data_IF_485848269764
#
_entry.id   IF_485848269764
#
_cell.length_a   1.000
_cell.length_b   1.000
_cell.length_c   1.000
_cell.angle_alpha   90.00
_cell.angle_beta   90.00
_cell.angle_gamma   90.00
#
_symmetry.space_group_name_H-M   'P 1'
#
loop_
_entity.id
_entity.type
_entity.pdbx_description
1 polymer ?
#
# COMPACT_ATOMS: atom_id res chain seq x y z
N UNK A 1 29.31 16.10 2.15
CA UNK A 1 28.33 15.59 1.58
C UNK A 1 27.55 16.14 0.87
N UNK A 2 26.78 16.64 -0.55
CA UNK A 2 26.70 16.98 -1.22
C UNK A 2 27.14 18.48 -1.63
N UNK A 3 28.10 17.97 -3.20
CA UNK A 3 28.23 19.49 -3.49
C UNK A 3 27.36 19.05 -4.86
N UNK A 4 26.61 20.28 -4.81
CA UNK A 4 25.70 21.10 -6.03
C UNK A 4 26.61 22.11 -6.10
N UNK A 5 27.00 21.78 -7.51
CA UNK A 5 27.44 23.70 -8.22
C UNK A 5 26.58 24.68 -8.19
N UNK A 6 24.92 24.39 -7.49
CA UNK A 6 24.05 25.51 -8.15
C UNK A 6 23.45 25.43 -6.19
N UNK A 7 23.31 26.45 -6.18
CA UNK A 7 22.68 26.80 -5.06
C UNK A 7 20.96 26.22 -4.84
N UNK A 8 20.49 25.25 -4.51
CA UNK A 8 18.96 25.25 -4.70
C UNK A 8 18.41 25.58 -3.24
N UNK A 9 17.21 26.85 -3.39
CA UNK A 9 16.71 27.26 -1.93
C UNK A 9 15.35 26.33 -1.58
N UNK A 10 15.48 25.47 -2.14
CA UNK A 10 14.05 24.03 -1.91
C UNK A 10 15.02 23.24 -2.05
N UNK A 11 14.77 21.82 -1.73
CA UNK A 11 14.53 20.87 -2.04
C UNK A 11 12.84 19.98 -1.53
N UNK A 12 13.58 19.27 -3.28
CA UNK A 12 12.33 18.01 -3.78
C UNK A 12 11.76 17.35 -2.79
N UNK A 13 12.86 16.24 -2.04
CA UNK A 13 12.41 15.35 -0.85
C UNK A 13 11.29 16.32 0.40
N UNK A 14 10.15 15.56 0.58
CA UNK A 14 9.18 16.28 1.73
C UNK A 14 10.15 16.28 3.04
N UNK A 15 9.57 16.85 3.70
CA UNK A 15 10.01 16.83 5.49
C UNK A 15 8.87 15.48 5.55
N UNK A 16 9.56 14.47 6.26
CA UNK A 16 9.13 13.54 6.87
C UNK A 16 9.67 12.96 8.31
N UNK A 17 8.61 12.68 8.66
CA UNK A 17 8.55 12.14 10.15
C UNK A 17 8.32 10.57 9.77
N UNK A 18 9.23 9.43 10.38
CA UNK A 18 8.48 8.32 9.96
C UNK A 18 7.75 7.17 10.83
N UNK A 19 7.79 7.99 12.13
CA UNK A 19 7.02 7.42 12.99
C UNK A 19 5.94 8.10 13.18
N UNK A 20 5.46 9.54 13.05
CA UNK A 20 4.10 10.30 13.13
C UNK A 20 3.20 9.47 11.71
N UNK A 21 4.63 9.57 10.69
CA UNK A 21 3.84 9.25 9.51
C UNK A 21 2.71 7.76 9.32
N UNK A 22 3.73 6.68 10.35
CA UNK A 22 3.00 5.63 10.39
C UNK A 22 1.86 5.51 11.22
N UNK A 23 1.86 6.49 12.46
CA UNK A 23 0.50 6.44 13.21
C UNK A 23 -0.36 6.99 12.84
N UNK A 24 -0.12 8.21 11.79
CA UNK A 24 -1.33 8.60 11.07
C UNK A 24 -2.05 7.91 9.42
N UNK A 25 -0.78 7.04 9.31
CA UNK A 25 -1.41 5.86 8.85
C UNK A 25 -2.32 4.52 9.05
N UNK A 26 -1.83 4.46 10.23
CA UNK A 26 -2.59 3.29 11.08
C UNK A 26 -4.18 3.83 11.15
N UNK A 27 -4.12 4.74 11.79
CA UNK A 27 -5.13 5.72 12.60
C UNK A 27 -6.17 6.25 11.58
N UNK A 28 -5.44 6.99 10.34
CA UNK A 28 -6.18 7.15 9.02
C UNK A 28 -7.19 5.55 8.19
N UNK A 29 -6.66 4.38 8.40
CA UNK A 29 -6.87 3.33 8.08
C UNK A 29 -7.75 3.00 9.11
N UNK A 30 -7.53 2.73 10.07
CA UNK A 30 -9.01 2.27 10.80
C UNK A 30 -10.23 3.12 10.74
N UNK A 31 -9.92 4.33 11.02
CA UNK A 31 -11.09 5.50 11.00
C UNK A 31 -12.14 5.05 9.39
N UNK A 32 -11.13 4.84 8.33
CA UNK A 32 -11.82 4.58 7.18
C UNK A 32 -12.31 3.26 7.10
N UNK A 33 -11.62 2.00 7.19
CA UNK A 33 -12.88 0.77 7.53
C UNK A 33 -13.85 1.10 8.87
N UNK A 34 -13.97 2.18 9.91
CA UNK A 34 -15.00 1.93 10.80
C UNK A 34 -16.30 2.51 9.61
N UNK A 35 -15.73 3.83 8.94
CA UNK A 35 -16.43 4.70 8.15
C UNK A 35 -16.75 3.80 6.94
N UNK A 36 -16.55 2.59 6.48
CA UNK A 36 -17.05 1.83 5.67
C UNK A 36 -18.03 0.85 6.05
N UNK A 37 -17.51 0.15 7.04
CA UNK A 37 -18.80 -0.92 8.01
C UNK A 37 -20.13 -0.26 7.92
N UNK A 38 -19.92 0.88 8.71
CA UNK A 38 -20.71 2.02 9.30
C UNK A 38 -21.95 2.42 7.84
N UNK A 39 -21.15 2.82 7.02
CA UNK A 39 -21.86 2.90 5.24
C UNK A 39 -22.74 1.52 4.83
N UNK A 40 -21.75 0.50 4.87
CA UNK A 40 -22.40 -0.86 4.78
C UNK A 40 -23.32 -1.09 5.13
N UNK A 41 -23.46 -1.10 6.35
CA UNK A 41 -24.52 -1.46 7.12
C UNK A 41 -26.00 -0.70 7.10
N UNK A 42 -25.72 0.78 6.92
CA UNK A 42 -27.17 1.69 6.67
C UNK A 42 -27.18 1.56 4.99
N UNK A 43 -26.78 1.13 4.26
CA UNK A 43 -26.91 0.86 2.89
C UNK A 43 -27.25 -0.69 2.60
N UNK A 44 -27.50 -1.31 3.61
CA UNK A 44 -27.91 -2.89 3.94
C UNK A 44 -27.04 -3.61 2.74
N UNK A 45 -25.43 -3.47 2.37
CA UNK A 45 -25.19 -4.19 2.19
C UNK A 45 -24.06 -5.46 3.00
N UNK A 46 -24.42 -4.57 4.56
CA UNK A 46 -23.89 -5.58 5.53
C UNK A 46 -24.58 -5.93 6.70
N UNK A 47 -25.18 -7.18 7.20
CA UNK A 47 -25.71 -7.33 8.81
C UNK A 47 -24.76 -8.24 9.41
N UNK A 48 -24.01 -6.97 10.76
CA UNK A 48 -23.04 -7.44 11.85
C UNK A 48 -23.79 -9.17 12.55
N UNK A 49 -25.17 -9.11 12.27
CA UNK A 49 -25.74 -10.24 12.66
C UNK A 49 -26.03 -11.83 12.18
N UNK A 50 -26.11 -11.29 10.56
CA UNK A 50 -25.91 -12.23 9.25
C UNK A 50 -25.21 -12.72 8.61
N UNK A 51 -24.31 -11.77 8.33
CA UNK A 51 -23.22 -11.81 7.71
C UNK A 51 -21.87 -11.92 7.89
N UNK A 52 -20.64 -12.68 7.81
CA UNK A 52 -19.37 -12.75 8.08
C UNK A 52 -18.46 -11.65 8.33
N UNK A 53 -17.77 -10.99 8.57
CA UNK A 53 -16.97 -9.80 8.42
C UNK A 53 -16.57 -9.37 7.20
N UNK A 54 -16.68 -7.87 7.03
CA UNK A 54 -16.24 -7.62 5.87
C UNK A 54 -15.08 -7.96 5.22
N UNK A 55 -14.14 -8.05 5.82
CA UNK A 55 -12.58 -8.62 5.40
C UNK A 55 -12.53 -9.94 4.83
N UNK A 56 -13.86 -10.83 5.76
CA UNK A 56 -14.13 -12.11 4.96
C UNK A 56 -14.89 -12.59 4.01
N UNK A 57 -15.14 -11.79 3.62
CA UNK A 57 -15.80 -11.64 2.21
C UNK A 57 -15.78 -10.73 0.89
N UNK A 58 -14.14 -10.33 1.48
CA UNK A 58 -13.15 -9.99 0.38
C UNK A 58 -11.96 -10.68 -0.08
N UNK A 59 -11.79 -11.57 -1.62
CA UNK A 59 -10.98 -12.25 -1.81
C UNK A 59 -9.98 -11.10 -1.19
N UNK A 60 -9.25 -10.36 -1.39
CA UNK A 60 -8.69 -9.80 -2.03
C UNK A 60 -8.67 -8.60 -0.76
N UNK A 61 -7.89 -7.92 -0.41
CA UNK A 61 -7.63 -6.42 0.27
C UNK A 61 -6.31 -6.07 -0.59
N UNK A 62 -6.67 -4.74 -1.37
CA UNK A 62 -5.80 -4.14 -1.92
C UNK A 62 -5.77 -2.85 -1.26
N UNK A 63 -4.01 -2.78 -0.98
CA UNK A 63 -4.14 -1.28 -0.05
C UNK A 63 -2.75 -0.64 -1.15
N UNK A 64 -2.97 0.75 -0.56
CA UNK A 64 -1.59 1.68 -1.02
C UNK A 64 -0.51 0.60 -0.11
N UNK A 65 0.46 0.86 -0.62
CA UNK A 65 1.90 0.19 0.03
C UNK A 65 3.22 1.13 -0.66
N UNK A 66 3.65 2.14 0.40
CA UNK A 66 4.51 2.75 0.72
C UNK A 66 5.96 2.28 0.79
N UNK A 67 6.09 0.97 0.99
CA UNK A 67 7.00 -0.09 0.85
C UNK A 67 6.25 -1.26 0.86
N UNK A 68 6.87 -2.48 0.18
CA UNK A 68 6.46 -3.75 -0.04
C UNK A 68 6.01 -4.29 1.33
N UNK A 69 6.52 -4.61 2.51
CA UNK A 69 6.10 -5.44 3.64
C UNK A 69 5.00 -4.09 4.49
N UNK A 70 4.72 -3.31 4.47
CA UNK A 70 3.63 -2.26 5.23
C UNK A 70 2.38 -2.66 5.49
N UNK A 71 1.85 -4.06 4.59
CA UNK A 71 1.10 -4.44 4.24
C UNK A 71 0.47 -5.55 5.86
N UNK A 72 1.89 -6.00 6.03
CA UNK A 72 2.24 -7.19 7.30
C UNK A 72 2.14 -6.32 8.19
N UNK A 73 2.62 -5.42 8.22
CA UNK A 73 2.75 -4.20 9.49
C UNK A 73 1.56 -3.40 9.76
N UNK A 74 0.68 -3.14 8.95
CA UNK A 74 -0.33 -2.59 9.48
C UNK A 74 -2.14 -3.51 9.62
N UNK A 75 -2.08 -4.01 8.98
CA UNK A 75 -2.91 -5.30 9.05
C UNK A 75 -3.04 -5.83 10.51
N UNK A 76 -2.43 -6.03 10.84
CA UNK A 76 -2.58 -6.48 12.36
C UNK A 76 -3.69 -5.88 13.40
N UNK A 77 -3.40 -4.80 12.85
CA UNK A 77 -4.53 -3.93 13.64
C UNK A 77 -6.19 -3.67 13.25
N UNK A 78 -5.83 -3.85 11.63
CA UNK A 78 -7.26 -4.20 11.16
C UNK A 78 -7.88 -5.52 11.53
N UNK A 79 -7.18 -5.91 11.61
CA UNK A 79 -7.24 -7.86 11.79
C UNK A 79 -7.83 -7.95 13.39
N UNK A 80 -7.02 -7.06 14.34
CA UNK A 80 -7.73 -6.98 15.42
C UNK A 80 -8.92 -6.48 15.97
N UNK A 81 -9.10 -4.91 14.79
CA UNK A 81 -10.32 -4.50 15.40
C UNK A 81 -11.49 -5.29 14.60
N UNK A 82 -11.60 -5.81 13.50
CA UNK A 82 -12.45 -6.84 13.22
C UNK A 82 -12.79 -8.13 13.45
N UNK A 83 -11.66 -8.36 14.88
CA UNK A 83 -12.38 -10.14 14.89
C UNK A 83 -11.93 -10.13 16.46
N UNK A 84 -11.57 -9.15 17.16
CA UNK A 84 -11.77 -9.08 18.86
C UNK A 84 -13.09 -9.61 19.68
N UNK A 85 -14.14 -9.40 19.01
CA UNK A 85 -15.00 -9.79 19.03
C UNK A 85 -15.75 -11.29 18.59
N UNK A 86 -15.20 -11.65 18.34
CA UNK A 86 -15.56 -13.56 17.57
C UNK A 86 -14.65 -14.82 18.67
N UNK A 87 -15.27 -15.39 18.54
CA UNK A 87 -14.58 -16.66 18.73
C UNK A 87 -13.25 -17.07 18.80
N UNK A 88 -12.67 -16.69 17.67
CA UNK A 88 -11.56 -17.26 16.84
C UNK A 88 -10.57 -16.55 17.80
N UNK A 89 -10.98 -15.02 18.91
CA UNK A 89 -9.87 -13.89 19.03
C UNK A 89 -9.54 -14.92 20.69
N UNK A 90 -10.35 -15.94 20.88
CA UNK A 90 -10.02 -16.33 22.66
C UNK A 90 -8.42 -17.04 22.26
N UNK A 91 -8.55 -18.16 21.05
CA UNK A 91 -6.68 -18.68 20.80
C UNK A 91 -5.90 -17.47 20.46
N UNK A 92 -6.35 -16.29 19.76
CA UNK A 92 -5.20 -14.62 19.86
C UNK A 92 -4.65 -14.79 21.74
N UNK A 93 -5.55 -14.71 22.47
CA UNK A 93 -5.35 -13.97 23.60
C UNK A 93 -4.41 -15.25 23.85
N UNK A 94 -4.80 -16.33 24.33
CA UNK A 94 -3.91 -17.80 24.50
C UNK A 94 -2.53 -17.48 24.27
N UNK A 95 -2.42 -17.60 22.88
CA UNK A 95 -1.07 -17.49 22.56
C UNK A 95 -0.32 -16.08 23.09
N UNK A 96 -1.06 -14.69 22.90
CA UNK A 96 0.04 -13.66 23.11
C UNK A 96 -0.47 -12.72 24.08
N UNK A 97 -1.13 -13.52 24.75
CA UNK A 97 -1.73 -12.19 25.98
C UNK A 97 -2.88 -11.17 26.03
N UNK A 98 -3.46 -10.62 26.65
CA UNK A 98 -4.29 -9.77 26.67
C UNK A 98 -3.89 -8.99 26.20
N UNK A 99 -5.04 -8.03 25.28
CA UNK A 99 -4.52 -6.33 24.55
C UNK A 99 -4.65 -5.45 25.65
N UNK A 100 -3.43 -4.92 25.71
CA UNK A 100 -2.99 -3.57 26.08
C UNK A 100 -4.48 -2.82 26.05
N UNK A 101 -4.85 -2.06 26.75
CA UNK A 101 -5.96 -1.15 26.78
C UNK A 101 -5.38 0.00 27.35
N UNK A 102 -5.83 1.19 27.22
CA UNK A 102 -5.40 2.65 27.58
C UNK A 102 -5.67 3.23 28.81
N UNK A 103 -6.61 2.35 29.39
CA UNK A 103 -7.15 2.38 30.68
C UNK A 103 -6.30 1.64 32.01
N UNK A 104 -5.21 0.60 30.85
CA UNK A 104 -4.28 -0.23 31.41
C UNK A 104 -2.86 1.14 32.47
N UNK A 105 -3.01 1.85 31.64
CA UNK A 105 -2.17 2.70 31.88
C UNK A 105 -2.13 4.14 32.57
N UNK A 106 -1.35 4.98 33.15
CA UNK A 106 -1.64 6.30 33.33
C UNK A 106 -1.73 7.38 32.65
N UNK A 107 -2.57 8.11 33.02
CA UNK A 107 -3.22 9.64 32.20
C UNK A 107 -2.05 10.45 32.22
N UNK A 108 -1.06 10.60 31.88
CA UNK A 108 0.57 11.01 31.66
C UNK A 108 1.35 11.02 30.33
N UNK A 109 1.93 11.70 30.23
CA UNK A 109 3.11 11.91 28.55
C UNK A 109 3.31 10.59 28.93
N UNK A 110 4.13 10.14 30.06
CA UNK A 110 4.97 8.94 30.11
C UNK A 110 4.14 7.27 29.97
N UNK A 111 2.82 7.46 30.51
CA UNK A 111 1.86 6.34 30.65
C UNK A 111 1.38 6.55 28.98
N UNK A 112 1.18 6.99 28.42
CA UNK A 112 0.56 7.05 27.07
C UNK A 112 1.47 6.40 26.13
N UNK A 113 2.97 7.04 26.15
CA UNK A 113 4.28 6.51 25.81
C UNK A 113 4.22 5.35 25.74
N UNK A 114 3.70 4.61 26.95
CA UNK A 114 4.23 3.25 27.45
C UNK A 114 2.97 2.30 26.79
N UNK A 115 2.14 2.92 26.90
CA UNK A 115 0.25 2.00 25.83
C UNK A 115 1.32 2.34 24.78
N UNK A 116 1.66 3.05 24.29
CA UNK A 116 1.93 3.27 22.80
C UNK A 116 2.77 2.13 22.52
N UNK A 117 4.01 2.01 23.39
CA UNK A 117 5.14 1.02 23.23
C UNK A 117 4.15 -0.73 22.83
N UNK A 118 3.68 -0.76 24.08
CA UNK A 118 3.03 -1.67 24.53
C UNK A 118 1.75 -2.27 23.20
N UNK A 119 1.12 -1.20 23.04
CA UNK A 119 0.15 -1.46 21.47
C UNK A 119 1.19 -1.55 20.47
N UNK A 120 2.29 -0.96 19.94
CA UNK A 120 2.96 -1.89 18.71
C UNK A 120 3.31 -2.48 19.04
N UNK A 121 4.02 -3.56 20.40
CA UNK A 121 4.43 -4.89 20.54
C UNK A 121 3.47 -5.78 20.69
N UNK A 122 2.40 -5.59 20.77
CA UNK A 122 0.99 -6.53 20.79
C UNK A 122 0.31 -6.53 19.04
N UNK A 123 0.54 -5.69 18.73
CA UNK A 123 0.29 -5.30 16.62
C UNK A 123 1.59 -6.29 16.49
N UNK A 124 2.89 -6.47 17.21
CA UNK A 124 4.03 -7.16 16.23
C UNK A 124 3.53 -8.69 16.67
N UNK A 125 2.92 -8.66 17.80
CA UNK A 125 2.78 -10.18 17.98
C UNK A 125 1.66 -10.74 17.18
N UNK A 126 0.15 -10.07 17.05
CA UNK A 126 -0.54 -10.51 16.44
C UNK A 126 0.17 -10.81 15.05
N UNK A 127 0.91 -10.18 13.97
CA UNK A 127 1.40 -10.91 13.18
C UNK A 127 2.10 -11.71 12.97
N UNK A 128 2.48 -12.53 14.17
CA UNK A 128 3.34 -13.99 13.98
C UNK A 128 2.58 -14.76 14.33
N UNK A 129 0.73 -14.51 14.57
CA UNK A 129 0.26 -16.02 14.98
C UNK A 129 0.14 -16.71 13.78
N UNK A 130 -0.61 -17.95 14.00
CA UNK A 130 -1.14 -18.61 12.50
C UNK A 130 -2.34 -18.13 11.38
N UNK A 131 -3.31 -17.21 12.19
CA UNK A 131 -4.97 -16.85 12.04
C UNK A 131 -4.05 -15.68 11.37
N UNK A 132 -2.99 -14.78 12.10
CA UNK A 132 -2.95 -13.61 11.11
C UNK A 132 -2.00 -13.95 9.16
N UNK A 133 -0.95 -14.72 9.75
CA UNK A 133 0.04 -15.52 8.74
C UNK A 133 -1.45 -16.24 7.72
N UNK A 134 -2.41 -16.96 7.53
CA UNK A 134 -3.37 -17.41 6.95
C UNK A 134 -4.15 -16.63 6.13
N UNK A 135 -4.18 -15.59 6.80
CA UNK A 135 -5.37 -14.02 6.24
C UNK A 135 -3.97 -13.64 5.75
N UNK A 136 -2.94 -12.97 6.00
CA UNK A 136 -2.08 -12.39 5.24
C UNK A 136 -1.96 -13.17 3.88
N UNK A 137 -1.53 -14.20 4.12
CA UNK A 137 -0.81 -14.81 2.86
C UNK A 137 -1.92 -15.55 1.93
N UNK A 138 -3.37 -15.51 2.29
CA UNK A 138 -5.05 -15.18 1.80
C UNK A 138 -5.32 -14.24 0.73
N UNK A 139 -5.34 -13.03 1.88
CA UNK A 139 -6.02 -12.01 0.92
C UNK A 139 -4.70 -10.58 0.67
N UNK A 140 -3.49 -10.74 1.16
CA UNK A 140 -2.56 -9.79 0.99
C UNK A 140 -1.43 -10.12 0.22
N UNK A 141 -0.85 -11.15 0.46
CA UNK A 141 0.47 -11.28 -0.37
C UNK A 141 0.37 -10.96 -1.85
N UNK A 142 -0.66 -11.76 -2.81
CA UNK A 142 -0.30 -11.18 -4.22
C UNK A 142 -0.37 -9.86 -4.51
N UNK A 143 -1.15 -9.00 -3.91
CA UNK A 143 -1.29 -7.48 -3.42
C UNK A 143 0.19 -6.90 -3.65
N UNK A 144 1.09 -7.42 -2.88
CA UNK A 144 2.05 -6.41 -2.47
C UNK A 144 3.34 -6.83 -3.63
N UNK A 145 3.04 -8.33 -3.99
CA UNK A 145 4.58 -9.09 -5.15
C UNK A 145 5.02 -7.85 -6.04
N UNK A 146 3.89 -7.07 -7.59
CA UNK A 146 4.39 -6.10 -8.08
C UNK A 146 4.97 -4.83 -6.63
N UNK A 147 5.01 -4.51 -5.66
CA UNK A 147 5.17 -3.44 -5.59
C UNK A 147 6.61 -3.42 -4.56
N UNK A 148 6.85 -5.32 -4.14
CA UNK A 148 8.04 -5.37 -3.49
C UNK A 148 9.39 -5.43 -4.84
N UNK A 149 8.67 -4.99 -6.50
CA UNK A 149 9.91 -5.31 -7.26
C UNK A 149 9.90 -3.28 -7.59
N UNK A 150 9.04 -2.94 -7.69
CA UNK A 150 9.30 -1.37 -7.82
C UNK A 150 9.17 -0.45 -6.70
N UNK A 151 8.97 -0.62 -5.82
CA UNK A 151 8.82 0.25 -4.49
C UNK A 151 7.49 1.17 -4.62
N UNK A 152 7.62 2.49 -4.06
CA UNK A 152 6.98 3.33 -3.64
C UNK A 152 6.19 4.27 -4.93
N UNK A 153 5.05 4.00 -5.69
CA UNK A 153 4.51 4.71 -7.18
C UNK A 153 3.42 5.55 -6.54
N UNK A 154 3.76 6.25 -4.96
CA UNK A 154 2.80 6.53 -4.45
C UNK A 154 1.14 6.85 -4.83
N UNK A 155 0.61 7.82 -5.18
CA UNK A 155 -0.71 7.59 -6.19
C UNK A 155 -1.18 6.41 -6.73
N UNK A 156 -0.11 6.11 -7.62
CA UNK A 156 0.07 5.09 -8.45
C UNK A 156 -0.15 3.73 -7.52
N UNK A 157 0.31 3.00 -6.50
CA UNK A 157 0.91 2.34 -5.75
C UNK A 157 -0.47 1.41 -5.67
N UNK A 158 -1.86 1.99 -5.33
CA UNK A 158 -2.68 0.94 -5.13
C UNK A 158 -3.50 0.37 -6.57
N UNK A 159 -3.17 1.38 -7.67
CA UNK A 159 -3.47 0.73 -8.85
C UNK A 159 -2.30 -0.37 -9.22
N UNK A 160 -1.37 -0.04 -9.14
CA UNK A 160 0.17 -1.21 -9.10
C UNK A 160 -0.48 -2.51 -8.23
N UNK A 161 -0.93 -2.55 -6.85
CA UNK A 161 -1.37 -3.56 -6.24
C UNK A 161 -2.71 -4.23 -6.98
N UNK A 162 -3.39 -3.41 -7.33
CA UNK A 162 -4.83 -4.19 -7.93
C UNK A 162 -4.34 -4.77 -9.23
N UNK A 163 -3.00 -4.06 -10.01
CA UNK A 163 -2.76 -5.28 -11.43
C UNK A 163 -1.92 -6.12 -10.61
N UNK A 164 -0.87 -5.90 -10.10
CA UNK A 164 -0.43 -7.12 -9.35
C UNK A 164 -1.05 -8.46 -8.64
N UNK A 165 -2.62 -7.91 -7.90
CA UNK A 165 -3.24 -8.89 -7.82
C UNK A 165 -4.18 -10.10 -8.61
N UNK A 166 -4.50 -8.95 -9.55
CA UNK A 166 -5.34 -9.29 -10.97
C UNK A 166 -4.67 -10.55 -11.52
N UNK A 167 -3.26 -9.95 -12.18
CA UNK A 167 -2.34 -10.97 -13.01
C UNK A 167 -2.23 -11.93 -12.21
N UNK A 168 -2.17 -11.98 -10.80
CA UNK A 168 -1.39 -13.40 -9.79
C UNK A 168 -2.62 -13.89 -9.81
N UNK A 169 -3.70 -13.64 -9.85
CA UNK A 169 -4.73 -14.39 -10.07
C UNK A 169 -5.51 -15.22 -10.72
N UNK A 170 -4.96 -14.20 -12.02
CA UNK A 170 -5.31 -14.90 -13.31
C UNK A 170 -3.81 -15.87 -13.92
N UNK A 171 -2.94 -15.92 -13.45
CA UNK A 171 -1.53 -16.82 -13.20
C UNK A 171 -1.88 -18.20 -12.18
N UNK A 172 -2.59 -17.99 -11.44
CA UNK A 172 -2.38 -19.16 -10.11
C UNK A 172 -4.16 -19.76 -11.09
N UNK A 173 -4.58 -19.55 -11.96
CA UNK A 173 -6.25 -19.73 -12.43
C UNK A 173 -7.11 -19.76 -11.32
N UNK A 174 -7.15 -18.95 -10.57
CA UNK A 174 -7.97 -18.61 -9.12
C UNK A 174 -9.36 -17.75 -9.77
N UNK A 175 -10.12 -18.48 -10.31
CA UNK A 175 -12.04 -17.51 -10.40
C UNK A 175 -12.47 -16.70 -9.32
N UNK A 176 -12.39 -15.30 -10.11
CA UNK A 176 -12.58 -13.97 -9.61
C UNK A 176 -14.03 -13.04 -9.83
N UNK A 177 -14.58 -14.10 -10.65
CA UNK A 177 -15.76 -13.25 -11.39
C UNK A 177 -17.19 -13.63 -10.12
N UNK A 178 -17.76 -12.14 -9.91
CA UNK A 178 -18.68 -12.06 -8.95
C UNK A 178 -17.55 -11.92 -7.60
N UNK A 179 -16.23 -12.04 -7.58
CA UNK A 179 -15.96 -11.91 -6.51
C UNK A 179 -15.68 -10.69 -6.04
N UNK A 180 -15.51 -10.33 -4.30
CA UNK A 180 -15.36 -9.22 -4.27
C UNK A 180 -14.32 -9.12 -3.93
N UNK A 181 -13.67 -7.57 -3.69
CA UNK A 181 -12.04 -7.14 -3.45
C UNK A 181 -11.96 -5.62 -2.79
N UNK A 182 -11.68 -5.90 -1.38
CA UNK A 182 -11.73 -4.61 -1.19
C UNK A 182 -10.31 -3.87 -1.18
N UNK A 183 -10.21 -2.61 -1.35
CA UNK A 183 -9.16 -1.28 -1.68
C UNK A 183 -8.96 -0.38 -0.35
N UNK A 184 -8.06 0.14 -0.58
CA UNK A 184 -7.57 0.54 0.92
C UNK A 184 -6.57 1.80 0.57
N UNK A 185 -7.44 2.95 -0.04
CA UNK A 185 -6.54 4.21 -0.31
C UNK A 185 -6.05 5.01 1.04
N UNK A 186 -4.70 5.67 0.93
CA UNK A 186 -4.06 6.48 1.85
C UNK A 186 -3.18 7.37 1.48
N UNK A 187 -3.55 8.68 1.53
CA UNK A 187 -2.52 9.44 1.12
C UNK A 187 -1.83 10.36 2.75
N UNK A 188 -0.79 10.87 2.95
CA UNK A 188 -0.07 11.68 4.17
C UNK A 188 -0.87 13.47 4.10
N UNK A 189 -1.17 13.45 5.40
CA UNK A 189 -2.12 14.82 5.02
C UNK A 189 -3.04 14.95 6.29
N UNK A 190 -3.83 14.03 6.74
CA UNK A 190 -3.96 12.47 6.02
C UNK A 190 -5.22 11.93 6.15
N UNK A 191 -5.64 11.64 4.64
CA UNK A 191 -6.86 11.28 4.10
C UNK A 191 -6.70 10.02 3.86
N UNK A 192 -7.34 8.44 4.57
CA UNK A 192 -7.79 7.32 3.79
C UNK A 192 -9.19 7.10 3.13
N UNK A 193 -9.11 6.39 2.53
CA UNK A 193 -10.30 5.70 2.05
C UNK A 193 -10.62 4.13 1.72
N UNK A 194 -11.69 3.48 2.36
CA UNK A 194 -12.10 2.18 2.19
C UNK A 194 -12.74 2.12 0.96
N UNK A 195 -13.35 1.20 0.61
CA UNK A 195 -14.18 1.11 -0.80
C UNK A 195 -14.22 -0.35 -1.17
N UNK A 196 -14.85 -0.92 -2.14
CA UNK A 196 -15.17 -2.32 -2.60
C UNK A 196 -15.53 -2.55 -3.97
N UNK A 197 -14.88 -3.33 -4.36
CA UNK A 197 -15.15 -3.92 -5.96
C UNK A 197 -15.34 -5.19 -6.48
N UNK A 198 -16.58 -5.33 -7.40
CA UNK A 198 -17.08 -6.49 -8.04
C UNK A 198 -16.39 -6.79 -8.78
N UNK A 199 -15.19 -8.14 -9.42
CA UNK A 199 -14.32 -8.47 -10.30
C UNK A 199 -16.00 -8.28 -11.63
N UNK A 200 -16.10 -8.14 -12.33
CA UNK A 200 -16.21 -8.41 -13.83
C UNK A 200 -15.90 -9.97 -14.56
N UNK A 201 -17.11 -9.55 -15.61
CA UNK A 201 -16.75 -11.28 -16.07
C UNK A 201 -15.73 -11.14 -16.95
N UNK A 202 -14.99 -9.69 -17.88
CA UNK A 202 -13.83 -9.52 -18.94
C UNK A 202 -12.45 -9.39 -17.86
N UNK A 203 -12.71 -10.14 -16.73
CA UNK A 203 -11.36 -9.34 -15.72
C UNK A 203 -9.60 -10.31 -16.55
N UNK A 204 -10.38 -11.37 -17.19
CA UNK A 204 -9.39 -12.55 -17.29
C UNK A 204 -8.69 -12.12 -18.36
N UNK A 205 -9.60 -11.47 -19.26
CA UNK A 205 -9.02 -10.83 -20.77
C UNK A 205 -7.72 -9.44 -20.36
N UNK A 206 -8.67 -8.45 -19.28
CA UNK A 206 -8.02 -7.96 -19.10
C UNK A 206 -6.28 -8.03 -18.64
N UNK A 207 -6.67 -8.94 -17.36
CA UNK A 207 -5.50 -9.46 -16.71
C UNK A 207 -4.69 -9.89 -17.69
N UNK A 208 -4.37 -10.66 -18.51
CA UNK A 208 -3.78 -11.34 -19.55
C UNK A 208 -2.71 -10.66 -20.38
N UNK A 209 -3.39 -9.27 -20.42
CA UNK A 209 -2.88 -8.18 -21.33
C UNK A 209 -1.88 -7.29 -20.37
N UNK A 210 -1.62 -7.31 -19.22
CA UNK A 210 -0.48 -6.33 -18.47
C UNK A 210 0.60 -6.59 -18.61
N UNK A 211 1.08 -8.03 -18.37
CA UNK A 211 2.17 -8.56 -18.77
C UNK A 211 3.41 -8.15 -17.70
N UNK A 212 3.00 -7.52 -16.42
CA UNK A 212 3.56 -6.47 -15.70
C UNK A 212 4.55 -7.42 -15.02
N UNK A 213 4.53 -8.47 -14.60
CA UNK A 213 5.46 -9.50 -13.93
C UNK A 213 7.11 -9.76 -15.15
N UNK A 214 6.31 -9.95 -16.29
CA UNK A 214 7.63 -10.23 -17.35
C UNK A 214 8.14 -8.83 -17.72
N UNK A 215 7.27 -7.92 -17.82
CA UNK A 215 7.93 -6.00 -17.95
C UNK A 215 8.72 -5.96 -16.88
N UNK A 216 8.69 -6.41 -15.97
CA UNK A 216 9.47 -6.03 -14.52
C UNK A 216 10.80 -7.11 -14.52
N UNK A 217 10.53 -8.34 -15.24
CA UNK A 217 12.09 -9.39 -15.43
C UNK A 217 12.68 -8.66 -16.20
N UNK A 218 12.33 -8.01 -17.06
CA UNK A 218 13.16 -7.70 -18.53
C UNK A 218 13.65 -6.02 -18.40
N UNK A 219 13.57 -5.47 -16.98
CA UNK A 219 14.45 -4.27 -16.37
C UNK A 219 15.92 -4.62 -16.56
N UNK A 220 16.69 -3.20 -16.69
CA UNK A 220 17.86 -3.27 -16.96
C UNK A 220 18.12 -2.72 -15.49
N UNK A 221 18.95 -3.34 -14.76
CA UNK A 221 19.93 -3.43 -13.48
C UNK A 221 20.54 -2.57 -13.77
N UNK A 222 20.67 -1.10 -12.90
CA UNK A 222 21.55 -0.32 -13.06
C UNK A 222 22.77 -0.55 -11.57
N UNK A 223 23.80 -0.09 -11.69
CA UNK A 223 25.09 -0.19 -10.50
C UNK A 223 24.51 0.98 -9.96
N UNK A 224 24.94 0.74 -8.70
CA UNK A 224 25.04 1.39 -7.60
C UNK A 224 25.80 2.82 -8.20
N UNK A 225 26.48 3.22 -9.07
CA UNK A 225 27.27 4.31 -8.93
C UNK A 225 26.64 5.17 -9.78
N UNK A 226 25.93 4.38 -11.29
CA UNK A 226 25.26 4.49 -12.18
C UNK A 226 23.65 5.25 -11.44
N UNK A 227 23.21 4.33 -10.70
CA UNK A 227 21.93 5.05 -10.28
C UNK A 227 22.42 6.17 -9.11
N UNK A 228 22.99 6.53 -8.38
CA UNK A 228 23.52 7.85 -7.29
C UNK A 228 23.87 8.65 -8.76
N UNK A 229 24.40 8.84 -9.91
CA UNK A 229 24.79 9.58 -10.22
C UNK A 229 23.43 10.54 -11.15
N UNK A 230 22.43 9.41 -11.70
CA UNK A 230 21.24 9.76 -11.96
C UNK A 230 20.27 10.44 -11.08
N UNK A 231 20.21 9.71 -9.84
CA UNK A 231 19.70 10.66 -8.29
C UNK A 231 20.12 11.92 -8.13
N UNK A 232 21.24 11.68 -8.07
CA UNK A 232 21.87 13.46 -8.04
C UNK A 232 21.91 14.49 -9.16
N UNK A 233 21.38 13.50 -10.45
CA UNK A 233 21.35 14.83 -11.85
C UNK A 233 22.38 14.97 -12.24
N UNK A 234 23.68 14.29 -11.59
CA UNK A 234 24.98 14.73 -12.39
C UNK A 234 25.40 14.01 -13.73
N UNK A 235 24.58 13.27 -14.12
CA UNK A 235 24.76 12.18 -15.56
C UNK A 235 22.77 12.69 -16.32
N UNK A 236 23.05 13.08 -17.43
CA UNK A 236 21.48 13.85 -17.24
C UNK A 236 20.86 12.83 -18.15
N UNK A 237 21.64 12.39 -19.24
CA UNK A 237 21.43 11.64 -20.10
C UNK A 237 20.64 10.23 -19.45
N UNK A 238 20.04 9.37 -20.10
CA UNK A 238 19.25 8.34 -20.16
C UNK A 238 20.50 7.31 -20.19
N UNK A 239 20.16 6.12 -19.17
CA UNK A 239 21.13 4.86 -19.47
C UNK A 239 20.64 3.97 -20.66
N UNK A 240 19.26 4.30 -20.88
CA UNK A 240 18.72 3.54 -22.05
C UNK A 240 18.24 4.50 -23.32
N UNK A 241 18.57 4.06 -24.42
CA UNK A 241 17.32 5.27 -25.25
C UNK A 241 15.99 4.89 -25.13
N UNK A 242 14.92 5.84 -25.53
CA UNK A 242 13.70 5.77 -25.40
C UNK A 242 13.29 4.63 -26.42
N UNK A 243 12.23 3.79 -26.27
CA UNK A 243 11.56 2.78 -27.06
C UNK A 243 10.40 2.92 -27.14
N UNK A 244 9.31 2.59 -27.69
CA UNK A 244 7.81 2.42 -27.70
C UNK A 244 6.71 3.38 -26.07
N UNK A 245 8.17 4.69 -26.12
CA UNK A 245 7.30 5.18 -25.07
C UNK A 245 7.36 6.84 -25.34
N UNK A 246 6.65 7.68 -24.79
CA UNK A 246 6.79 8.90 -24.63
C UNK A 246 7.94 9.42 -23.75
N UNK A 247 8.96 10.22 -24.34
CA UNK A 247 10.18 11.01 -23.63
C UNK A 247 10.24 12.30 -23.58
N UNK A 248 10.70 12.85 -22.55
CA UNK A 248 11.10 13.95 -22.20
C UNK A 248 11.83 14.68 -23.30
N UNK A 249 11.93 15.79 -24.43
CA UNK A 249 12.98 16.27 -25.29
C UNK A 249 13.13 17.70 -25.03
N UNK A 250 12.65 18.17 -24.55
CA UNK A 250 13.29 19.86 -24.28
C UNK A 250 12.21 20.53 -22.70
N UNK A 251 12.83 21.22 -21.98
CA UNK A 251 12.30 22.22 -21.01
C UNK A 251 12.41 23.63 -21.67
N UNK A 252 11.56 24.36 -21.76
CA UNK A 252 12.29 25.59 -22.18
C UNK A 252 12.33 25.94 -23.81
N UNK A 253 13.03 26.72 -23.88
CA UNK A 253 13.47 27.07 -25.38
C UNK A 253 12.97 29.02 -25.56
N UNK A 254 13.70 29.23 -26.84
CA UNK A 254 13.37 30.34 -27.50
C UNK A 254 12.07 30.81 -28.01
N UNK A 255 11.61 31.60 -27.18
CA UNK A 255 9.68 32.21 -27.97
C UNK A 255 8.57 31.02 -27.37
N UNK A 256 9.43 30.41 -25.99
CA UNK A 256 8.34 29.65 -25.16
C UNK A 256 7.92 29.96 -23.94
N UNK A 257 7.23 29.80 -23.61
CA UNK A 257 6.67 29.77 -21.84
C UNK A 257 7.92 29.04 -20.87
N UNK A 258 8.34 30.07 -20.35
CA UNK A 258 9.18 29.18 -18.72
C UNK A 258 8.32 27.75 -18.46
N UNK A 259 9.17 26.76 -18.11
CA UNK A 259 8.87 25.48 -17.59
C UNK A 259 8.11 24.64 -18.66
N UNK A 260 7.96 25.40 -19.87
CA UNK A 260 6.88 24.66 -21.34
C UNK A 260 8.01 23.47 -21.01
N UNK A 261 7.23 22.00 -21.26
CA UNK A 261 8.23 20.58 -21.58
C UNK A 261 7.00 20.30 -22.66
N UNK A 262 8.43 19.62 -23.60
CA UNK A 262 7.87 19.39 -25.37
C UNK A 262 8.34 17.46 -24.75
N UNK A 263 7.80 17.07 -25.42
CA UNK A 263 7.43 15.39 -25.58
C UNK A 263 7.91 14.93 -27.02
N UNK A 264 8.05 14.09 -27.13
CA UNK A 264 8.01 12.72 -28.52
C UNK A 264 7.44 11.37 -27.82
N UNK A 265 6.91 10.59 -28.76
CA UNK A 265 6.91 9.46 -28.65
C UNK A 265 8.37 8.90 -29.68
N UNK A 266 8.47 7.81 -29.31
CA UNK A 266 9.64 6.78 -29.68
C UNK A 266 9.45 5.51 -29.69
N UNK A 267 9.52 5.25 -31.29
CA UNK A 267 8.96 3.99 -31.97
C UNK A 267 10.22 2.55 -31.32
#
# INVERSE_FOLDING_TARGET
MFESHTLKIHKDTPVFDGQFSNRCYSESVKTAFVDFRAKAIRSGRYSPENDQILTEQWSRIIVHLPYAFQGKRMFPDVFRHDRRHLPMWEKIIEEIGMEPFPEDFDDTPEGIEEFEKANDAYRRLISKTEEFKVFSESRIEKTQRASSLIGNQYTGSIFLALMSTMESDFKDGVEMQGKRVGLCGYGSGAKAKVFEGIVQPEWKEVASQFKLFERLNNRTPLDKDVYERLHRGSQKDSVLSPSAEFALIAIGGEGVLEGQRKYAWYA
#
